data_IF_327211179255
#
_entry.id   IF_327211179255
#
_cell.length_a   1.000
_cell.length_b   1.000
_cell.length_c   1.000
_cell.angle_alpha   90.00
_cell.angle_beta   90.00
_cell.angle_gamma   90.00
#
_symmetry.space_group_name_H-M   'P 1'
#
loop_
_entity.id
_entity.type
_entity.pdbx_description
1 polymer ?
#
# COMPACT_ATOMS: atom_id res chain seq x y z
N UNK A 1 29.65 56.23 50.45
CA UNK A 1 28.86 55.46 50.25
C UNK A 1 28.38 55.43 49.06
N UNK A 2 28.13 54.20 48.93
CA UNK A 2 28.34 54.26 47.18
C UNK A 2 26.75 53.68 47.11
N UNK A 3 26.31 53.61 45.30
CA UNK A 3 25.20 52.92 44.82
C UNK A 3 26.33 52.38 43.70
N UNK A 4 25.91 51.20 43.58
CA UNK A 4 26.19 50.25 42.76
C UNK A 4 25.08 49.53 41.97
N UNK A 5 25.06 49.87 40.54
CA UNK A 5 23.77 49.50 39.60
C UNK A 5 25.24 48.53 39.02
N UNK A 6 24.83 46.85 39.25
CA UNK A 6 24.97 45.91 38.57
C UNK A 6 24.00 45.27 37.59
N UNK A 7 24.38 45.48 36.14
CA UNK A 7 23.37 44.68 35.47
C UNK A 7 23.59 44.21 33.99
N UNK A 8 24.62 42.90 34.48
CA UNK A 8 24.32 41.91 33.51
C UNK A 8 23.98 41.81 32.34
N UNK A 9 24.98 41.74 31.16
CA UNK A 9 24.80 41.14 30.17
C UNK A 9 24.64 39.68 29.83
N UNK A 10 23.01 39.49 29.15
CA UNK A 10 22.69 38.30 29.20
C UNK A 10 22.64 38.02 27.52
N UNK A 11 23.36 36.99 27.01
CA UNK A 11 23.73 36.47 25.42
C UNK A 11 22.36 36.06 24.98
N UNK A 12 21.68 36.58 23.87
CA UNK A 12 20.83 36.38 23.14
C UNK A 12 20.97 34.97 22.93
N UNK A 13 19.86 34.36 22.46
CA UNK A 13 20.09 32.94 22.16
C UNK A 13 20.00 32.58 20.87
N UNK A 14 20.76 31.61 19.92
CA UNK A 14 20.65 31.42 18.64
C UNK A 14 19.27 31.61 18.21
N UNK A 15 18.60 31.95 16.65
CA UNK A 15 17.82 31.93 16.59
C UNK A 15 17.41 30.79 15.70
N UNK A 16 16.46 29.71 15.66
CA UNK A 16 16.30 28.22 15.18
C UNK A 16 16.31 28.57 13.76
N UNK A 17 17.26 27.74 13.38
CA UNK A 17 16.91 27.61 11.51
C UNK A 17 15.49 27.16 11.44
N UNK A 18 14.97 28.17 10.18
CA UNK A 18 14.16 28.08 9.03
C UNK A 18 13.54 26.23 9.01
N UNK A 19 12.99 25.33 9.43
CA UNK A 19 12.21 24.32 9.10
C UNK A 19 12.08 24.77 7.47
N UNK A 20 12.14 23.74 6.12
CA UNK A 20 11.77 23.85 4.92
C UNK A 20 10.36 23.49 5.23
N UNK A 21 9.56 24.35 4.36
CA UNK A 21 7.82 23.67 4.61
C UNK A 21 7.65 22.40 3.37
N UNK A 22 6.75 21.53 3.46
CA UNK A 22 6.41 20.59 3.29
C UNK A 22 6.18 20.84 1.44
N UNK A 23 7.12 20.60 0.31
CA UNK A 23 6.96 20.50 -0.65
C UNK A 23 5.84 19.82 -1.38
N UNK A 24 5.37 20.63 -2.21
CA UNK A 24 3.60 20.57 -2.50
C UNK A 24 3.93 19.48 -4.22
N UNK A 25 3.93 18.70 -4.24
CA UNK A 25 4.70 18.15 -5.52
C UNK A 25 2.81 18.00 -6.26
N UNK A 26 2.76 18.28 -7.64
CA UNK A 26 1.53 18.06 -8.10
C UNK A 26 1.62 16.40 -7.77
N UNK A 27 0.50 15.87 -7.39
CA UNK A 27 -0.29 14.13 -7.22
C UNK A 27 -0.66 13.73 -8.39
N UNK A 28 -0.13 13.99 -9.47
CA UNK A 28 -0.35 13.79 -10.93
C UNK A 28 -0.83 11.97 -10.92
N UNK A 29 -1.90 11.32 -11.05
CA UNK A 29 -2.25 10.14 -11.21
C UNK A 29 -2.92 9.33 -9.82
N UNK A 30 -2.81 9.72 -9.07
CA UNK A 30 -4.04 9.77 -7.53
C UNK A 30 -5.43 9.20 -8.00
N UNK A 31 -5.91 8.03 -7.80
CA UNK A 31 -7.28 8.02 -7.96
C UNK A 31 -7.81 8.11 -6.69
N UNK A 32 -8.91 8.88 -6.14
CA UNK A 32 -9.72 8.87 -5.24
C UNK A 32 -11.06 8.59 -5.33
N UNK A 33 -12.08 8.04 -4.50
CA UNK A 33 -13.01 7.43 -4.75
C UNK A 33 -14.06 8.40 -3.82
N UNK A 34 -15.00 8.77 -3.87
CA UNK A 34 -15.78 9.66 -2.93
C UNK A 34 -17.42 9.09 -2.74
N UNK A 35 -17.68 8.85 -1.66
CA UNK A 35 -19.00 8.37 -1.43
C UNK A 35 -19.71 9.02 -0.62
N UNK A 36 -20.50 10.25 -1.23
CA UNK A 36 -21.52 11.17 -0.52
C UNK A 36 -22.59 10.99 -0.91
N UNK A 37 -23.90 10.89 -0.04
CA UNK A 37 -25.21 11.02 -0.95
C UNK A 37 -25.77 12.28 -1.05
N UNK A 38 -25.06 13.45 -0.79
CA UNK A 38 -25.55 14.90 -1.14
C UNK A 38 -24.31 15.40 -2.17
N UNK A 39 -25.55 15.67 -3.17
CA UNK A 39 -24.77 16.03 -4.43
C UNK A 39 -23.68 17.70 -4.40
N UNK A 40 -23.77 18.41 -3.22
CA UNK A 40 -24.01 19.86 -3.10
C UNK A 40 -22.16 19.54 -2.54
N UNK A 41 -22.62 18.64 -1.35
CA UNK A 41 -21.09 18.01 -0.75
C UNK A 41 -20.12 17.21 -1.53
N UNK A 42 -20.37 16.34 -2.64
CA UNK A 42 -19.83 15.67 -3.19
C UNK A 42 -18.84 16.57 -4.20
N UNK A 43 -19.82 17.05 -4.99
CA UNK A 43 -19.23 18.37 -6.12
C UNK A 43 -18.33 19.33 -5.28
N UNK A 44 -18.44 19.76 -3.73
CA UNK A 44 -17.86 20.97 -3.29
C UNK A 44 -16.29 19.87 -3.24
N UNK A 45 -16.17 18.96 -2.89
CA UNK A 45 -15.30 18.15 -1.96
C UNK A 45 -14.66 17.72 -3.07
N UNK A 46 -14.96 17.28 -4.67
CA UNK A 46 -14.58 16.87 -5.66
C UNK A 46 -13.80 18.04 -6.32
N UNK A 47 -13.92 19.49 -5.95
CA UNK A 47 -13.57 20.98 -6.67
C UNK A 47 -12.24 20.70 -5.95
N UNK A 48 -12.10 20.96 -4.37
CA UNK A 48 -11.07 20.93 -3.95
C UNK A 48 -10.43 19.88 -4.33
N UNK A 49 -10.46 18.96 -4.09
CA UNK A 49 -8.92 17.86 -4.61
C UNK A 49 -9.04 18.21 -5.86
N UNK A 50 -9.68 18.01 -7.10
CA UNK A 50 -9.05 18.24 -8.30
C UNK A 50 -7.99 19.42 -8.73
N UNK A 51 -8.67 20.38 -7.51
CA UNK A 51 -7.90 21.89 -7.49
C UNK A 51 -6.54 21.25 -6.93
N UNK A 52 -5.96 20.28 -5.95
CA UNK A 52 -4.97 19.51 -5.36
C UNK A 52 -4.07 18.43 -6.37
N UNK A 53 -4.68 18.50 -7.54
CA UNK A 53 -4.07 17.75 -8.73
C UNK A 53 -5.05 16.39 -8.94
N UNK A 54 -5.27 15.62 -7.71
CA UNK A 54 -6.35 14.31 -7.49
C UNK A 54 -7.38 14.13 -8.67
N UNK A 55 -6.86 13.20 -9.31
CA UNK A 55 -8.56 12.25 -10.19
C UNK A 55 -9.61 11.89 -9.02
N UNK A 56 -10.87 12.50 -9.05
CA UNK A 56 -11.68 11.99 -8.47
C UNK A 56 -12.99 11.08 -8.92
N UNK A 57 -13.40 10.10 -8.31
CA UNK A 57 -14.47 9.35 -8.99
C UNK A 57 -15.48 9.83 -7.44
N UNK A 58 -16.73 10.44 -7.96
CA UNK A 58 -17.82 10.77 -6.94
C UNK A 58 -18.68 9.84 -7.27
N UNK A 59 -19.69 9.43 -6.19
CA UNK A 59 -20.73 8.46 -6.70
C UNK A 59 -21.57 8.62 -5.18
N UNK A 60 -22.73 8.89 -5.22
CA UNK A 60 -23.80 8.55 -4.28
C UNK A 60 -24.26 7.47 -2.95
N UNK A 61 -23.54 6.08 -3.35
CA UNK A 61 -23.63 4.93 -2.57
C UNK A 61 -22.94 4.18 -3.12
N UNK A 62 -22.63 3.52 -1.67
CA UNK A 62 -22.01 2.61 -1.68
C UNK A 62 -21.50 0.97 -2.75
N UNK A 63 -22.93 1.01 -3.10
CA UNK A 63 -22.97 -0.39 -3.84
C UNK A 63 -22.52 0.36 -5.27
N UNK A 64 -23.11 1.30 -5.87
CA UNK A 64 -21.94 1.76 -7.19
C UNK A 64 -20.43 2.06 -6.68
N UNK A 65 -19.79 2.31 -5.83
CA UNK A 65 -18.50 2.12 -5.66
C UNK A 65 -17.84 0.99 -5.56
N UNK A 66 -18.55 -0.29 -4.98
CA UNK A 66 -18.29 -1.45 -5.15
C UNK A 66 -18.14 -1.78 -6.45
N UNK A 67 -19.51 -1.82 -7.45
CA UNK A 67 -19.08 -2.28 -8.43
C UNK A 67 -18.16 -1.34 -9.66
N UNK A 68 -18.00 0.28 -9.26
CA UNK A 68 -16.37 0.65 -9.89
C UNK A 68 -15.31 0.56 -9.76
N UNK A 69 -15.12 -0.27 -8.69
CA UNK A 69 -13.90 -1.25 -7.99
C UNK A 69 -13.43 -2.51 -9.52
N UNK A 70 -14.50 -2.80 -9.76
CA UNK A 70 -13.99 -3.66 -11.25
C UNK A 70 -13.05 -2.88 -11.85
N UNK A 71 -13.65 -1.61 -12.23
CA UNK A 71 -12.63 -0.69 -13.49
C UNK A 71 -11.69 0.56 -13.28
N UNK A 72 -11.57 0.43 -11.97
CA UNK A 72 -10.90 1.31 -11.06
C UNK A 72 -10.11 0.86 -9.68
N UNK A 73 -8.98 1.07 -10.02
CA UNK A 73 -8.21 0.97 -8.62
C UNK A 73 -7.81 1.97 -7.35
N UNK A 74 -8.66 2.61 -7.02
CA UNK A 74 -9.00 4.04 -6.21
C UNK A 74 -7.56 3.80 -5.04
N UNK A 75 -6.83 4.45 -4.94
CA UNK A 75 -6.00 4.74 -3.75
C UNK A 75 -6.14 5.26 -2.34
N UNK A 76 -7.20 5.48 -1.90
CA UNK A 76 -8.35 5.87 -0.88
C UNK A 76 -9.41 5.94 -1.28
N UNK A 77 -10.71 5.52 -0.21
CA UNK A 77 -11.72 5.91 -0.27
C UNK A 77 -12.26 7.04 0.82
N UNK A 78 -13.06 7.97 0.69
CA UNK A 78 -13.64 8.83 1.20
C UNK A 78 -15.53 8.14 1.27
N UNK A 79 -15.50 8.30 2.33
CA UNK A 79 -17.23 7.72 2.71
C UNK A 79 -17.76 8.79 3.63
N UNK A 80 -19.03 9.61 3.24
CA UNK A 80 -19.94 10.06 4.31
C UNK A 80 -20.82 9.13 5.11
N UNK A 81 -20.50 8.95 6.35
CA UNK A 81 -21.19 8.33 7.65
C UNK A 81 -22.69 8.19 7.26
N UNK A 82 -23.07 8.99 6.38
CA UNK A 82 -24.67 8.77 6.10
C UNK A 82 -24.30 7.38 4.71
N UNK A 83 -23.77 7.45 4.10
CA UNK A 83 -23.89 6.05 3.46
C UNK A 83 -23.00 4.84 3.73
N UNK A 84 -22.79 5.32 5.22
CA UNK A 84 -22.21 4.43 5.36
C UNK A 84 -23.16 3.34 6.74
N UNK A 85 -24.14 3.87 7.07
CA UNK A 85 -25.47 3.47 8.18
C UNK A 85 -25.79 2.00 7.39
N UNK A 86 -25.95 2.14 6.10
CA UNK A 86 -26.67 1.16 5.79
C UNK A 86 -25.16 -0.41 5.61
N UNK A 87 -23.92 0.11 5.99
CA UNK A 87 -22.86 -1.02 6.08
C UNK A 87 -21.70 -0.86 5.07
N UNK A 88 -20.95 -1.30 4.91
CA UNK A 88 -19.67 -0.85 3.40
C UNK A 88 -19.64 -2.83 2.90
N UNK A 89 -19.62 -2.49 1.62
CA UNK A 89 -19.58 -3.92 1.23
C UNK A 89 -18.04 -3.82 1.13
N UNK A 90 -17.97 -5.56 0.90
CA UNK A 90 -16.56 -6.29 1.95
C UNK A 90 -15.62 -5.94 0.83
N UNK A 91 -15.24 -5.64 -0.37
CA UNK A 91 -13.96 -5.11 -1.17
C UNK A 91 -13.69 -3.42 -0.57
N UNK A 92 -14.52 -3.03 -0.10
CA UNK A 92 -14.19 -1.34 0.36
C UNK A 92 -14.08 -1.31 1.82
N UNK A 93 -14.64 -2.55 2.50
CA UNK A 93 -14.53 -2.69 3.95
C UNK A 93 -13.10 -2.29 4.32
N UNK A 94 -12.12 -3.29 3.57
CA UNK A 94 -10.89 -3.62 4.20
C UNK A 94 -9.60 -3.02 3.04
N UNK A 95 -10.25 -3.49 1.78
CA UNK A 95 -8.94 -3.21 0.97
C UNK A 95 -8.35 -1.64 0.71
N UNK A 96 -8.49 -0.80 0.88
CA UNK A 96 -8.38 0.31 0.54
C UNK A 96 -8.07 1.47 2.14
N UNK A 97 -7.77 2.24 1.86
CA UNK A 97 -7.80 3.35 3.28
C UNK A 97 -9.28 4.11 3.25
N UNK A 98 -9.50 4.18 4.01
CA UNK A 98 -10.97 5.05 4.12
C UNK A 98 -10.59 5.89 5.04
N UNK A 99 -11.50 7.24 4.86
CA UNK A 99 -11.53 8.88 5.81
C UNK A 99 -12.94 8.77 5.65
N UNK A 100 -13.57 8.58 6.71
CA UNK A 100 -14.51 8.93 7.35
C UNK A 100 -15.11 10.51 7.38
N UNK A 101 -16.04 10.77 6.72
CA UNK A 101 -16.66 12.07 6.90
C UNK A 101 -18.15 11.92 7.73
N UNK A 102 -17.85 12.56 9.27
CA UNK A 102 -18.88 12.65 9.87
C UNK A 102 -19.67 13.91 10.30
N UNK A 103 -20.86 13.87 11.13
CA UNK A 103 -21.50 15.21 11.42
C UNK A 103 -20.99 15.46 12.67
N UNK A 104 -20.58 16.73 12.93
CA UNK A 104 -20.39 16.92 14.58
C UNK A 104 -21.04 16.13 16.07
N UNK A 105 -22.37 15.80 15.28
CA UNK A 105 -22.67 15.23 16.37
C UNK A 105 -22.99 13.81 16.66
N UNK A 106 -21.98 12.81 15.39
CA UNK A 106 -21.92 11.54 15.45
C UNK A 106 -21.71 10.98 16.66
N UNK A 107 -22.23 9.88 16.78
CA UNK A 107 -21.81 8.86 18.01
C UNK A 107 -20.56 7.91 17.53
N UNK A 108 -19.43 8.60 17.98
CA UNK A 108 -18.24 8.07 18.15
C UNK A 108 -18.13 6.39 18.25
N UNK A 109 -18.69 6.12 19.45
CA UNK A 109 -18.45 4.98 20.27
C UNK A 109 -18.51 4.18 19.22
N UNK A 110 -19.78 4.47 18.58
CA UNK A 110 -19.94 2.82 17.17
C UNK A 110 -19.08 2.34 16.50
N UNK A 111 -17.96 3.42 15.87
CA UNK A 111 -17.01 3.32 15.02
C UNK A 111 -16.53 2.26 15.19
N UNK A 112 -16.02 1.92 16.34
CA UNK A 112 -15.15 0.65 16.64
C UNK A 112 -16.21 -0.92 16.40
N UNK A 113 -17.35 -0.71 16.25
CA UNK A 113 -18.15 -2.12 15.92
C UNK A 113 -18.22 -2.06 14.15
N UNK A 114 -18.03 -1.05 13.51
CA UNK A 114 -17.96 -0.90 11.81
C UNK A 114 -16.83 -2.06 11.48
N UNK A 115 -17.00 -3.00 10.68
CA UNK A 115 -16.28 -3.72 10.47
C UNK A 115 -15.86 -3.49 9.17
N UNK A 116 -15.71 -2.26 9.59
CA UNK A 116 -14.69 -1.30 8.02
C UNK A 116 -13.21 -0.70 8.91
N UNK A 117 -11.96 -0.70 7.86
CA UNK A 117 -11.26 -0.24 8.28
C UNK A 117 -11.31 1.10 7.45
N UNK A 118 -11.19 2.18 9.24
CA UNK A 118 -11.13 3.49 8.99
C UNK A 118 -9.57 3.72 9.76
N UNK A 119 -8.89 4.33 8.44
CA UNK A 119 -7.62 5.39 8.84
C UNK A 119 -7.44 7.00 9.45
N UNK A 120 -8.79 7.44 8.96
CA UNK A 120 -8.72 8.87 9.10
C UNK A 120 -10.62 9.11 9.85
N UNK A 121 -10.76 10.08 10.26
CA UNK A 121 -12.32 10.84 10.70
C UNK A 121 -12.10 11.96 10.65
N UNK A 122 -12.81 12.91 9.59
CA UNK A 122 -13.00 14.46 9.47
C UNK A 122 -14.49 14.60 9.91
N UNK A 123 -14.65 15.86 10.70
CA UNK A 123 -15.95 16.25 10.89
C UNK A 123 -16.68 17.59 10.19
N UNK A 124 -17.91 17.59 9.85
CA UNK A 124 -18.30 18.57 9.13
C UNK A 124 -18.46 19.92 10.40
N UNK A 125 -18.47 21.00 9.53
CA UNK A 125 -18.54 21.31 8.48
C UNK A 125 -16.89 20.89 8.03
N UNK A 126 -16.32 20.35 6.87
CA UNK A 126 -15.46 20.05 6.26
C UNK A 126 -14.62 21.59 5.78
N UNK A 127 -13.18 21.33 6.08
CA UNK A 127 -11.78 22.39 5.73
C UNK A 127 -11.25 22.00 4.80
N UNK A 128 -11.25 22.80 4.02
CA UNK A 128 -10.56 21.96 2.62
C UNK A 128 -9.15 21.69 3.22
N UNK A 129 -8.28 22.42 3.85
CA UNK A 129 -6.96 22.48 3.90
C UNK A 129 -6.67 21.20 4.72
N UNK A 130 -7.67 20.58 5.84
CA UNK A 130 -7.76 19.49 6.83
C UNK A 130 -8.03 18.22 5.97
N UNK A 131 -9.15 18.29 5.11
CA UNK A 131 -9.21 17.24 3.96
C UNK A 131 -8.19 16.67 3.13
N UNK A 132 -7.62 18.06 2.40
CA UNK A 132 -6.31 17.92 1.70
C UNK A 132 -5.25 17.20 2.22
N UNK A 133 -4.89 17.47 3.83
CA UNK A 133 -4.25 17.02 4.61
C UNK A 133 -4.08 15.65 4.72
N UNK A 134 -5.13 15.27 5.33
CA UNK A 134 -5.90 14.00 5.70
C UNK A 134 -5.91 12.85 4.54
N UNK A 135 -6.49 13.09 3.35
CA UNK A 135 -5.98 12.86 2.11
C UNK A 135 -4.48 12.29 1.71
N UNK A 136 -3.64 13.68 1.91
CA UNK A 136 -2.53 13.49 1.69
C UNK A 136 -1.84 12.66 2.51
N UNK A 137 -2.08 12.44 3.71
CA UNK A 137 -1.37 11.08 4.59
C UNK A 137 -1.80 9.65 4.72
N UNK A 138 -3.19 9.55 4.10
CA UNK A 138 -3.88 8.19 3.99
C UNK A 138 -2.90 8.09 2.42
N UNK A 139 -2.82 8.74 1.59
CA UNK A 139 -2.30 8.61 0.25
C UNK A 139 -0.64 8.00 0.24
N UNK A 140 0.38 8.82 1.01
CA UNK A 140 1.01 8.39 1.59
C UNK A 140 1.74 6.87 2.49
N UNK A 141 0.27 6.38 3.37
CA UNK A 141 0.69 5.48 4.33
C UNK A 141 0.24 4.27 3.24
N UNK A 142 -0.70 4.28 1.95
CA UNK A 142 -1.25 3.13 1.61
C UNK A 142 -0.06 3.28 0.44
N UNK A 143 0.97 4.02 -0.15
CA UNK A 143 1.61 3.98 -0.86
C UNK A 143 2.89 3.09 -0.02
N UNK A 144 3.48 3.84 0.97
CA UNK A 144 4.46 2.62 1.93
C UNK A 144 4.29 1.22 2.18
N UNK A 145 2.39 1.27 2.06
CA UNK A 145 2.07 -0.15 2.80
C UNK A 145 1.89 -1.06 1.09
N UNK A 146 1.97 -0.88 -0.26
CA UNK A 146 1.93 -1.52 -1.09
C UNK A 146 2.94 -1.29 -1.34
N UNK A 147 4.34 -0.38 -1.21
CA UNK A 147 6.03 -0.41 -1.31
C UNK A 147 6.62 -1.84 -0.50
N UNK A 148 6.04 -1.75 1.10
CA UNK A 148 6.10 -2.80 1.93
C UNK A 148 5.84 -4.54 1.22
N UNK A 149 4.66 -4.62 0.87
CA UNK A 149 4.05 -5.49 0.72
C UNK A 149 5.21 -5.98 -0.87
N UNK A 150 5.32 -5.30 -2.04
CA UNK A 150 6.28 -5.52 -2.76
C UNK A 150 7.33 -6.57 -2.48
N UNK A 151 8.13 -5.55 -1.52
CA UNK A 151 9.19 -5.88 -0.86
C UNK A 151 9.47 -7.11 -0.02
N UNK A 152 8.23 -7.46 0.60
CA UNK A 152 7.80 -8.96 1.34
C UNK A 152 8.03 -9.84 0.11
N UNK A 153 7.10 -9.90 -1.03
CA UNK A 153 7.06 -10.54 -1.92
C UNK A 153 8.16 -11.05 -2.67
N UNK A 154 9.04 -10.03 -3.37
CA UNK A 154 10.67 -10.13 -3.55
C UNK A 154 11.38 -11.20 -2.71
N UNK A 155 11.42 -10.50 -1.24
CA UNK A 155 12.10 -11.24 0.17
C UNK A 155 11.22 -12.97 -0.39
N UNK A 156 10.00 -13.20 -0.08
CA UNK A 156 9.46 -14.00 -0.03
C UNK A 156 9.93 -15.18 -1.71
N UNK A 157 9.65 -14.44 -2.19
CA UNK A 157 10.43 -15.19 -3.77
C UNK A 157 11.63 -15.95 -3.49
N UNK A 158 12.68 -15.13 -2.89
CA UNK A 158 14.03 -15.14 -3.30
C UNK A 158 14.20 -16.31 -1.65
N UNK A 159 13.46 -16.48 -0.63
CA UNK A 159 13.33 -17.32 0.43
C UNK A 159 12.89 -18.60 -0.25
N UNK A 160 11.63 -18.58 -1.21
CA UNK A 160 11.18 -19.62 -1.73
C UNK A 160 12.50 -20.58 -2.74
N UNK A 161 13.28 -19.43 -3.25
CA UNK A 161 14.61 -20.08 -4.27
C UNK A 161 15.43 -20.20 -3.32
N UNK A 162 15.78 -19.79 -2.30
CA UNK A 162 17.03 -20.52 -1.16
C UNK A 162 16.31 -21.54 -0.55
N UNK A 163 15.06 -22.43 0.01
CA UNK A 163 14.73 -23.25 0.22
C UNK A 163 14.79 -24.06 -0.93
N UNK A 164 13.98 -24.09 -1.98
CA UNK A 164 14.30 -25.00 -2.89
C UNK A 164 15.98 -25.53 -2.96
N UNK A 165 17.14 -24.17 -2.67
CA UNK A 165 18.20 -24.68 -3.63
C UNK A 165 18.91 -25.74 -2.00
N UNK A 166 18.24 -25.23 -1.16
CA UNK A 166 18.88 -25.96 -0.09
C UNK A 166 18.13 -27.45 0.27
N UNK A 167 17.09 -27.53 -0.23
CA UNK A 167 16.41 -28.97 -0.41
C UNK A 167 17.09 -29.85 -1.20
N UNK A 168 17.20 -29.11 -2.75
CA UNK A 168 18.00 -30.13 -3.61
C UNK A 168 19.66 -30.37 -2.95
N UNK A 169 20.16 -29.46 -2.31
CA UNK A 169 21.71 -29.58 -1.95
C UNK A 169 21.50 -30.55 -0.32
N UNK A 170 20.86 -30.88 0.17
CA UNK A 170 20.37 -32.02 1.02
C UNK A 170 20.24 -33.28 0.43
N UNK A 171 19.08 -33.01 -1.01
CA UNK A 171 19.20 -34.17 -1.60
C UNK A 171 20.03 -34.96 -2.43
N UNK A 172 21.19 -33.91 -2.96
CA UNK A 172 22.40 -34.36 -3.31
C UNK A 172 23.40 -34.85 -2.20
N UNK A 173 23.64 -34.63 -1.25
CA UNK A 173 24.04 -35.33 -0.45
C UNK A 173 23.51 -36.68 0.07
N UNK A 174 22.34 -36.51 -0.10
CA UNK A 174 21.72 -38.38 -0.15
C UNK A 174 21.93 -39.03 -1.24
N UNK A 175 21.61 -38.62 -2.26
CA UNK A 175 22.10 -39.43 -3.90
C UNK A 175 23.29 -40.58 -3.67
N UNK A 176 22.76 -41.51 -3.81
CA UNK A 176 24.26 -42.98 -4.21
C UNK A 176 24.53 -43.06 -5.51
N UNK A 177 23.63 -42.51 -6.41
CA UNK A 177 24.47 -43.04 -7.85
C UNK A 177 23.88 -41.37 -8.56
N UNK A 178 24.82 -41.09 -9.66
CA UNK A 178 24.79 -40.04 -10.53
C UNK A 178 23.32 -39.90 -11.80
N UNK A 179 23.12 -40.94 -12.12
CA UNK A 179 21.69 -41.31 -12.75
C UNK A 179 20.07 -40.58 -11.11
N UNK A 180 20.38 -40.64 -9.79
CA UNK A 180 19.40 -39.89 -9.27
C UNK A 180 20.09 -38.69 -8.62
N UNK A 181 21.23 -38.11 -9.12
CA UNK A 181 21.54 -36.19 -9.09
C UNK A 181 20.87 -36.14 -10.59
N UNK A 182 20.94 -36.78 -11.24
CA UNK A 182 20.53 -35.93 -12.88
C UNK A 182 19.28 -35.45 -12.63
N UNK A 183 18.47 -37.24 -12.24
CA UNK A 183 16.78 -36.44 -12.19
C UNK A 183 16.45 -35.69 -11.21
N UNK A 184 16.79 -35.68 -10.07
CA UNK A 184 16.94 -34.34 -9.47
C UNK A 184 17.19 -32.92 -9.55
N UNK A 185 18.18 -32.46 -10.00
CA UNK A 185 18.28 -31.67 -10.99
C UNK A 185 17.31 -31.09 -12.04
N UNK A 186 16.90 -32.10 -12.51
CA UNK A 186 16.13 -31.76 -13.59
C UNK A 186 14.84 -31.11 -12.98
N UNK A 187 14.55 -32.02 -12.25
CA UNK A 187 13.16 -31.41 -11.00
C UNK A 187 13.21 -30.10 -10.18
N UNK A 188 14.45 -30.37 -10.18
CA UNK A 188 14.50 -28.49 -9.47
C UNK A 188 14.89 -27.29 -10.11
N UNK A 189 15.49 -27.24 -11.27
CA UNK A 189 15.46 -26.74 -12.83
C UNK A 189 14.07 -26.22 -13.16
N UNK A 190 13.62 -27.43 -13.18
CA UNK A 190 12.15 -27.32 -13.39
C UNK A 190 11.16 -26.46 -12.70
N UNK A 191 11.38 -26.11 -11.64
CA UNK A 191 10.64 -25.87 -10.52
C UNK A 191 10.70 -24.34 -10.49
N UNK A 192 12.55 -24.38 -10.45
CA UNK A 192 13.18 -22.55 -10.63
C UNK A 192 13.12 -22.05 -11.47
N UNK A 193 12.86 -22.37 -13.24
CA UNK A 193 12.85 -21.55 -14.41
C UNK A 193 11.21 -21.22 -14.62
N UNK A 194 10.57 -21.98 -13.40
CA UNK A 194 8.71 -22.47 -13.56
C UNK A 194 8.30 -22.79 -15.34
N UNK A 195 9.08 -24.01 -15.42
CA UNK A 195 9.42 -24.75 -16.76
C UNK A 195 8.89 -25.69 -16.81
N UNK A 196 7.46 -26.28 -17.62
CA UNK A 196 6.98 -26.91 -17.74
C UNK A 196 7.81 -28.32 -18.42
N UNK A 197 8.76 -27.70 -18.75
CA UNK A 197 9.86 -29.20 -19.31
C UNK A 197 10.96 -28.10 -19.53
N UNK A 198 11.98 -29.23 -18.74
CA UNK A 198 13.11 -29.15 -18.47
C UNK A 198 13.89 -30.54 -19.00
N UNK A 199 15.12 -30.58 -19.76
CA UNK A 199 15.94 -32.04 -20.01
C UNK A 199 17.20 -31.35 -19.77
N UNK A 200 18.30 -32.37 -19.45
CA UNK A 200 19.62 -32.59 -19.34
C UNK A 200 19.98 -33.31 -20.90
N UNK A 201 20.98 -32.87 -21.60
CA UNK A 201 21.69 -33.19 -22.96
C UNK A 201 22.91 -33.77 -22.09
N UNK A 202 23.28 -35.02 -22.07
CA UNK A 202 24.39 -36.08 -21.57
C UNK A 202 25.31 -36.45 -22.46
N UNK A 203 26.89 -35.88 -23.07
CA UNK A 203 27.59 -36.55 -24.33
C UNK A 203 27.35 -37.99 -24.00
N UNK A 204 27.02 -39.06 -24.50
CA UNK A 204 27.35 -40.61 -24.52
C UNK A 204 29.23 -40.86 -23.99
N UNK A 205 29.61 -41.76 -23.51
CA UNK A 205 31.08 -42.19 -22.97
C UNK A 205 31.87 -41.83 -24.33
N UNK A 206 31.76 -42.23 -25.30
CA UNK A 206 32.23 -41.77 -26.77
C UNK A 206 32.23 -40.48 -27.40
N UNK A 207 31.24 -39.58 -26.88
CA UNK A 207 30.96 -38.25 -27.26
C UNK A 207 30.46 -38.33 -28.55
N UNK A 208 29.88 -39.19 -29.12
CA UNK A 208 29.33 -39.34 -30.30
C UNK A 208 28.11 -39.25 -30.29
N UNK A 209 27.40 -39.39 -29.35
CA UNK A 209 25.55 -39.35 -29.16
C UNK A 209 25.16 -38.72 -28.06
N UNK A 210 23.71 -37.97 -27.94
CA UNK A 210 23.54 -37.22 -26.56
C UNK A 210 22.32 -38.29 -26.63
N UNK A 211 22.41 -38.34 -24.82
CA UNK A 211 21.52 -39.16 -24.06
C UNK A 211 20.43 -37.77 -23.27
N UNK A 212 19.11 -37.98 -23.95
CA UNK A 212 18.42 -36.78 -22.83
C UNK A 212 17.56 -37.27 -21.52
N UNK A 213 17.87 -36.80 -20.94
CA UNK A 213 17.27 -37.02 -18.96
C UNK A 213 16.35 -35.70 -19.24
N UNK A 214 14.82 -36.51 -18.58
CA UNK A 214 13.83 -35.25 -19.12
C UNK A 214 13.33 -35.21 -17.13
#
# INVERSE_FOLDING_TARGET
MPDAVTTSTTPARPETAVTPAPTTTPRRGVTILLVDPDDDGRERVRRWLHEDGYRVVGLPRLDAAEATLADVTPEIVIIDAAALADGCPGRLAHAFPVVLVIPADYDTAGLAHLDVRIDACLIKPLRPIELLARVAAAVRARRRELAEMGLRELRGEQARMWTVLLDFSRAMGRALSLDEVIERLVLVAAQMTCSRRVSLMLPDDDRETLRIVK
#
